data_IF_225294988501
#
_entry.id   IF_225294988501
#
_cell.length_a   1.000
_cell.length_b   1.000
_cell.length_c   1.000
_cell.angle_alpha   90.00
_cell.angle_beta   90.00
_cell.angle_gamma   90.00
#
_symmetry.space_group_name_H-M   'P 1'
#
loop_
_entity.id
_entity.type
_entity.pdbx_description
1 polymer ?
#
# COMPACT_ATOMS: atom_id res chain seq x y z
N UNK A 1 -33.86 40.10 5.12
CA UNK A 1 -33.45 39.05 4.02
C UNK A 1 -32.39 38.66 4.88
N UNK A 2 -31.97 37.78 5.81
CA UNK A 2 -31.25 37.35 5.70
C UNK A 2 -30.53 36.24 5.22
N UNK A 3 -28.37 36.68 4.73
CA UNK A 3 -28.07 35.69 4.23
C UNK A 3 -27.70 34.63 4.56
N UNK A 4 -28.52 33.61 4.34
CA UNK A 4 -28.08 32.25 4.78
C UNK A 4 -26.81 31.83 4.32
N UNK A 5 -25.72 32.51 4.89
CA UNK A 5 -24.27 31.64 4.84
C UNK A 5 -24.39 30.30 5.51
N UNK A 6 -24.32 29.24 4.67
CA UNK A 6 -24.00 28.25 4.78
C UNK A 6 -22.39 27.92 5.08
N UNK A 7 -21.56 27.71 6.12
CA UNK A 7 -20.41 27.58 5.98
C UNK A 7 -20.39 26.24 5.29
N UNK A 8 -19.34 26.78 3.72
CA UNK A 8 -18.93 25.32 2.95
C UNK A 8 -18.14 24.80 3.99
N UNK A 9 -18.74 23.43 4.29
CA UNK A 9 -17.45 22.77 5.52
C UNK A 9 -16.32 21.81 3.87
N UNK A 10 -15.17 22.80 4.71
CA UNK A 10 -14.01 22.50 3.35
C UNK A 10 -13.07 22.13 4.80
N UNK A 11 -11.80 21.43 4.09
CA UNK A 11 -10.93 21.30 5.25
C UNK A 11 -10.35 22.65 5.50
N UNK A 12 -9.73 22.73 6.44
CA UNK A 12 -9.24 24.32 6.92
C UNK A 12 -7.46 23.74 5.86
N UNK A 13 -7.11 24.95 5.34
CA UNK A 13 -5.85 24.94 5.34
C UNK A 13 -4.88 24.23 5.93
N UNK A 14 -4.44 24.05 6.92
CA UNK A 14 -3.39 23.16 7.75
C UNK A 14 -3.76 21.97 7.76
N UNK A 15 -5.18 21.25 7.57
CA UNK A 15 -5.66 20.15 7.65
C UNK A 15 -5.16 19.37 6.36
N UNK A 16 -5.32 20.28 5.18
CA UNK A 16 -5.26 20.04 4.13
C UNK A 16 -3.45 19.84 3.83
N UNK A 17 -2.66 20.88 4.06
CA UNK A 17 -1.01 20.73 4.31
C UNK A 17 -0.74 19.47 4.86
N UNK A 18 -1.44 18.66 5.92
CA UNK A 18 -1.18 18.17 6.76
C UNK A 18 -1.79 16.47 6.23
N UNK A 19 -2.24 16.72 5.12
CA UNK A 19 -3.29 15.53 4.57
C UNK A 19 -2.34 15.50 3.09
N UNK A 20 -1.62 16.29 2.76
CA UNK A 20 -0.83 16.41 1.31
C UNK A 20 0.44 15.84 1.85
N UNK A 21 1.26 16.56 2.94
CA UNK A 21 2.32 15.57 3.27
C UNK A 21 2.15 14.29 3.73
N UNK A 22 1.19 13.90 4.51
CA UNK A 22 1.24 11.92 4.62
C UNK A 22 0.85 11.69 3.18
N UNK A 23 0.19 11.86 2.40
CA UNK A 23 -0.29 11.34 1.56
C UNK A 23 1.34 11.12 0.39
N UNK A 24 2.24 11.90 0.57
CA UNK A 24 3.53 12.22 0.13
C UNK A 24 4.42 11.19 0.43
N UNK A 25 4.16 10.96 2.30
CA UNK A 25 5.33 10.13 2.81
C UNK A 25 4.24 8.82 2.42
N UNK A 26 3.44 8.69 2.39
CA UNK A 26 3.18 6.95 1.88
C UNK A 26 3.53 6.93 0.42
N UNK A 27 3.25 8.03 -0.45
CA UNK A 27 3.69 7.70 -1.75
C UNK A 27 5.01 6.85 -1.51
N UNK A 28 5.88 8.17 -0.89
CA UNK A 28 7.46 7.90 -1.02
C UNK A 28 7.88 5.96 -0.23
N UNK A 29 6.94 5.94 0.57
CA UNK A 29 7.25 5.09 1.43
C UNK A 29 6.79 3.34 0.35
N UNK A 30 5.69 3.78 -0.16
CA UNK A 30 5.05 2.70 -1.59
C UNK A 30 6.23 2.53 -2.42
N UNK A 31 6.91 3.72 -2.96
CA UNK A 31 7.57 3.64 -4.31
C UNK A 31 9.38 3.34 -3.84
N UNK A 32 9.70 3.74 -2.54
CA UNK A 32 10.96 2.37 -2.58
C UNK A 32 10.87 1.32 -2.05
N UNK A 33 9.57 0.60 -1.80
CA UNK A 33 8.79 -1.03 -1.63
C UNK A 33 8.41 -1.38 -3.23
N UNK A 34 8.00 -0.36 -3.70
CA UNK A 34 8.15 -1.07 -5.54
C UNK A 34 8.98 -0.90 -6.26
N UNK A 35 10.21 -0.07 -5.78
CA UNK A 35 12.03 -0.36 -6.14
C UNK A 35 12.48 -1.68 -5.71
N UNK A 36 12.01 -2.03 -4.71
CA UNK A 36 12.92 -3.01 -4.35
C UNK A 36 12.11 -4.68 -4.36
N UNK A 37 11.00 -4.69 -5.41
CA UNK A 37 9.71 -5.87 -5.80
C UNK A 37 10.61 -5.67 -7.26
N UNK A 38 11.08 -4.59 -8.03
CA UNK A 38 11.65 -4.78 -9.76
C UNK A 38 12.93 -5.52 -9.21
N UNK A 39 13.75 -4.85 -8.39
CA UNK A 39 15.39 -5.43 -8.32
C UNK A 39 15.02 -7.06 -7.89
N UNK A 40 13.88 -7.60 -7.09
CA UNK A 40 14.08 -8.73 -7.13
C UNK A 40 13.40 -9.70 -8.32
N UNK A 41 12.13 -8.86 -9.34
CA UNK A 41 12.11 -9.63 -10.27
C UNK A 41 13.25 -9.91 -11.55
N UNK A 42 13.87 -8.74 -11.32
CA UNK A 42 15.02 -9.37 -12.69
C UNK A 42 16.62 -9.74 -12.39
N UNK A 43 16.32 -10.93 -11.15
CA UNK A 43 17.09 -11.85 -10.89
C UNK A 43 16.65 -12.87 -12.12
N UNK A 44 17.39 -13.76 -12.37
CA UNK A 44 16.92 -14.83 -13.77
C UNK A 44 16.50 -15.75 -12.86
N UNK A 45 17.05 -16.24 -11.69
CA UNK A 45 16.13 -17.11 -10.94
C UNK A 45 15.18 -16.58 -10.18
N UNK A 46 14.31 -15.70 -10.39
CA UNK A 46 13.48 -15.33 -9.57
C UNK A 46 11.75 -16.16 -9.92
N UNK A 47 11.38 -16.88 -8.83
CA UNK A 47 10.38 -17.67 -8.93
C UNK A 47 9.21 -17.69 -8.25
N UNK A 48 7.88 -16.91 -8.10
CA UNK A 48 7.09 -16.76 -7.02
C UNK A 48 6.38 -18.46 -6.82
N UNK A 49 6.39 -18.71 -7.44
CA UNK A 49 6.35 -20.43 -6.96
C UNK A 49 6.86 -20.74 -6.04
N UNK A 50 7.94 -20.72 -6.23
CA UNK A 50 8.87 -21.26 -4.92
C UNK A 50 8.89 -20.57 -3.83
N UNK A 51 8.40 -18.97 -4.03
CA UNK A 51 8.44 -18.10 -2.95
C UNK A 51 6.93 -18.28 -2.36
N UNK A 52 6.27 -18.42 -2.81
CA UNK A 52 4.77 -19.06 -2.19
C UNK A 52 4.61 -20.11 -1.75
N UNK A 53 5.67 -21.70 -2.04
CA UNK A 53 6.12 -22.39 -1.43
C UNK A 53 6.53 -22.76 -0.66
N UNK A 54 7.59 -21.77 -0.17
CA UNK A 54 8.22 -21.07 1.07
C UNK A 54 7.52 -21.45 2.06
N UNK A 55 6.27 -20.10 1.86
CA UNK A 55 5.32 -19.95 3.14
C UNK A 55 4.36 -20.56 3.22
N UNK A 56 4.20 -21.45 2.03
CA UNK A 56 2.49 -22.43 2.34
C UNK A 56 3.40 -23.88 3.11
N UNK A 57 3.90 -23.88 4.19
CA UNK A 57 3.86 -24.79 4.93
C UNK A 57 3.50 -25.58 4.98
N UNK A 58 2.11 -25.59 4.76
CA UNK A 58 1.16 -26.77 5.35
C UNK A 58 0.14 -26.91 3.89
N UNK A 59 1.29 -26.78 2.89
CA UNK A 59 0.78 -27.01 1.50
C UNK A 59 -1.21 -27.06 1.58
N UNK A 60 -1.61 -25.93 2.05
CA UNK A 60 -2.88 -25.67 1.78
C UNK A 60 -3.57 -24.84 0.90
N UNK A 61 -2.53 -24.65 0.15
CA UNK A 61 -2.90 -23.35 -1.22
C UNK A 61 -3.44 -22.26 -0.63
N UNK A 62 -2.94 -21.86 0.27
CA UNK A 62 -3.40 -20.85 1.25
C UNK A 62 -1.92 -20.56 2.35
N UNK A 63 -1.91 -19.46 2.41
CA UNK A 63 -0.76 -18.42 3.23
C UNK A 63 -1.80 -17.99 4.63
N UNK A 64 -1.54 -19.14 5.99
CA UNK A 64 -2.02 -18.45 6.88
C UNK A 64 -1.16 -16.68 7.46
N UNK A 65 -1.27 -16.25 8.46
CA UNK A 65 -0.74 -15.70 9.30
C UNK A 65 0.41 -16.61 9.94
N UNK A 66 -0.10 -17.73 10.32
CA UNK A 66 0.83 -18.79 10.96
C UNK A 66 2.35 -19.18 9.90
N UNK A 67 1.67 -19.24 8.89
CA UNK A 67 2.53 -19.77 7.63
C UNK A 67 3.51 -18.45 7.78
N UNK A 68 2.88 -16.76 7.72
CA UNK A 68 3.59 -16.18 7.17
C UNK A 68 4.93 -15.61 8.70
N UNK A 69 4.03 -15.85 10.06
CA UNK A 69 5.09 -16.26 11.02
C UNK A 69 6.19 -17.01 10.76
N UNK A 70 6.13 -18.33 10.22
CA UNK A 70 7.14 -19.14 10.62
C UNK A 70 8.32 -19.10 9.45
N UNK A 71 7.24 -18.75 8.13
CA UNK A 71 8.24 -18.21 6.93
C UNK A 71 9.35 -17.31 7.45
N UNK A 72 8.83 -15.87 7.83
CA UNK A 72 9.74 -15.31 8.56
C UNK A 72 10.61 -15.48 9.47
N UNK A 73 10.05 -16.19 10.49
CA UNK A 73 11.11 -16.59 11.32
C UNK A 73 12.13 -17.73 10.71
N UNK A 74 11.75 -18.54 9.42
CA UNK A 74 12.92 -19.19 8.47
C UNK A 74 13.77 -18.08 7.50
N UNK A 75 13.71 -16.95 7.75
CA UNK A 75 14.43 -16.17 6.56
C UNK A 75 15.39 -15.14 8.02
N UNK A 76 15.02 -15.67 9.27
CA UNK A 76 15.79 -14.81 10.36
C UNK A 76 15.12 -13.47 10.27
N UNK A 77 13.81 -13.21 10.51
CA UNK A 77 13.13 -11.81 10.35
C UNK A 77 12.10 -11.64 11.72
N UNK A 78 12.61 -11.00 12.77
CA UNK A 78 12.17 -11.03 13.49
C UNK A 78 10.70 -9.93 13.56
N UNK A 79 9.45 -10.43 12.54
CA UNK A 79 8.46 -9.79 12.32
C UNK A 79 7.82 -9.67 13.90
N UNK A 80 6.48 -8.57 14.04
CA UNK A 80 5.73 -8.12 15.05
C UNK A 80 4.80 -9.16 14.36
N UNK A 81 3.40 -9.08 15.42
CA UNK A 81 2.33 -9.70 14.71
C UNK A 81 1.27 -8.70 14.40
N UNK A 82 1.49 -7.13 14.55
CA UNK A 82 1.34 -6.08 13.97
C UNK A 82 1.06 -6.04 12.83
N UNK A 83 2.98 -5.82 12.18
CA UNK A 83 3.11 -6.01 10.87
C UNK A 83 2.68 -6.84 9.85
N UNK A 84 2.04 -8.30 10.32
CA UNK A 84 1.97 -9.10 9.64
C UNK A 84 0.35 -8.76 9.95
N UNK A 85 -0.41 -8.60 10.43
CA UNK A 85 -1.75 -7.99 10.17
C UNK A 85 -2.04 -6.98 9.63
N UNK A 86 -1.29 -6.24 9.37
CA UNK A 86 -1.28 -5.12 8.60
C UNK A 86 -1.27 -5.03 7.25
N UNK A 87 -0.13 -6.18 6.73
CA UNK A 87 0.02 -6.71 5.41
C UNK A 87 -1.48 -7.32 4.97
N UNK A 88 -1.49 -8.79 5.83
CA UNK A 88 -2.67 -9.22 5.15
C UNK A 88 -4.25 -8.40 5.14
N UNK A 89 -4.51 -7.33 5.94
CA UNK A 89 -5.47 -6.21 5.57
C UNK A 89 -5.35 -5.69 4.58
N UNK A 90 -4.19 -5.49 3.87
CA UNK A 90 -3.91 -4.53 2.89
C UNK A 90 -3.70 -5.53 1.55
N UNK A 91 -3.43 -6.65 1.76
CA UNK A 91 -3.41 -7.50 0.31
C UNK A 91 -4.58 -8.62 0.48
N UNK A 92 -5.11 -9.29 1.29
CA UNK A 92 -6.30 -10.64 1.91
C UNK A 92 -7.37 -9.83 1.33
N UNK A 93 -8.10 -10.13 0.27
CA UNK A 93 -9.58 -9.57 0.50
C UNK A 93 -10.27 -9.73 1.44
N UNK A 94 -10.24 -11.01 2.37
CA UNK A 94 -11.19 -11.97 3.21
C UNK A 94 -10.30 -11.39 4.94
N UNK A 95 -9.07 -10.89 4.73
CA UNK A 95 -8.02 -10.62 5.55
C UNK A 95 -7.91 -11.92 6.12
N UNK A 96 -8.00 -12.63 6.13
CA UNK A 96 -7.96 -14.40 6.48
C UNK A 96 -6.48 -15.05 6.27
N UNK A 97 -6.24 -15.41 4.76
CA UNK A 97 -5.38 -15.90 4.31
C UNK A 97 -5.13 -15.23 2.76
N UNK A 98 -3.97 -15.26 2.54
CA UNK A 98 -3.25 -14.66 1.32
C UNK A 98 -3.19 -16.28 0.12
N UNK A 99 -4.23 -15.87 -0.73
CA UNK A 99 -4.08 -16.50 -2.10
C UNK A 99 -3.13 -16.43 -3.00
N UNK A 100 -2.42 -17.33 -3.96
CA UNK A 100 -1.43 -17.32 -4.93
C UNK A 100 -1.59 -15.99 -5.53
N UNK A 101 -2.56 -15.43 -6.07
CA UNK A 101 -2.36 -14.25 -6.27
C UNK A 101 -2.55 -13.01 -5.30
N UNK A 102 -3.10 -12.77 -4.37
CA UNK A 102 -2.57 -12.28 -3.08
C UNK A 102 -1.43 -12.23 -3.07
N UNK A 103 -0.80 -13.12 -3.08
CA UNK A 103 0.71 -13.41 -2.55
C UNK A 103 1.41 -12.41 -3.49
N UNK A 104 1.14 -12.87 -4.78
CA UNK A 104 1.77 -12.21 -6.06
C UNK A 104 1.66 -10.67 -6.02
N UNK A 105 0.51 -10.21 -5.17
CA UNK A 105 0.20 -8.71 -5.18
C UNK A 105 1.39 -8.41 -3.83
N UNK A 106 1.61 -8.87 -3.06
CA UNK A 106 2.85 -8.46 -2.14
C UNK A 106 4.34 -8.91 -2.91
N UNK A 107 4.36 -9.95 -3.36
CA UNK A 107 5.97 -9.65 -4.10
C UNK A 107 6.61 -9.20 -5.44
N UNK A 108 5.10 -8.86 -6.17
CA UNK A 108 5.47 -8.39 -7.57
C UNK A 108 5.27 -6.70 -8.01
N UNK A 109 5.70 -6.54 -8.52
CA UNK A 109 5.33 -4.69 -8.74
C UNK A 109 4.22 -5.05 -10.06
N UNK A 110 4.41 -6.17 -11.14
CA UNK A 110 3.59 -6.34 -12.27
C UNK A 110 2.02 -7.03 -12.20
N UNK A 111 0.95 -6.83 -12.27
CA UNK A 111 -0.09 -7.69 -12.09
C UNK A 111 -0.09 -9.08 -13.24
N UNK A 112 1.18 -9.11 -14.10
CA UNK A 112 1.61 -10.57 -14.57
C UNK A 112 2.70 -10.60 -15.06
N UNK A 113 3.47 -11.41 -13.47
CA UNK A 113 4.92 -11.46 -13.64
C UNK A 113 5.32 -12.60 -14.55
N UNK A 114 6.44 -12.55 -15.04
CA UNK A 114 6.40 -13.47 -15.36
C UNK A 114 6.72 -14.70 -14.93
N UNK A 115 6.11 -16.03 -15.14
CA UNK A 115 6.20 -17.26 -14.83
C UNK A 115 7.37 -17.77 -14.99
N UNK A 116 8.46 -18.20 -14.24
CA UNK A 116 9.34 -18.93 -14.35
C UNK A 116 9.50 -20.33 -13.67
N UNK A 117 9.74 -21.10 -14.57
CA UNK A 117 10.04 -22.54 -13.22
C UNK A 117 11.08 -22.72 -13.64
N UNK A 118 12.02 -22.83 -12.22
CA UNK A 118 13.29 -22.70 -11.94
C UNK A 118 13.77 -24.04 -10.76
N UNK A 119 14.80 -24.52 -10.94
CA UNK A 119 14.78 -26.07 -9.87
C UNK A 119 15.13 -26.04 -8.84
N UNK A 120 15.91 -24.49 -8.53
CA UNK A 120 16.52 -23.44 -7.39
C UNK A 120 16.85 -22.23 -7.26
N UNK A 121 16.59 -21.39 -6.31
CA UNK A 121 16.56 -19.88 -5.64
C UNK A 121 17.81 -20.12 -5.37
N UNK A 122 18.96 -19.14 -5.71
CA UNK A 122 20.05 -18.82 -5.45
C UNK A 122 20.33 -18.19 -4.10
N UNK A 123 21.12 -18.55 -3.62
CA UNK A 123 21.45 -17.65 -2.07
C UNK A 123 21.15 -15.85 -2.37
N UNK A 124 21.54 -15.48 -3.44
CA UNK A 124 21.30 -13.90 -3.85
C UNK A 124 20.38 -13.78 -3.51
N UNK A 125 19.68 -14.72 -4.73
CA UNK A 125 17.71 -14.29 -4.69
C UNK A 125 17.24 -14.41 -3.33
N UNK A 126 17.35 -15.45 -2.71
CA UNK A 126 16.78 -15.42 -1.73
C UNK A 126 17.28 -14.18 -0.54
N UNK A 127 17.92 -13.65 -0.29
CA UNK A 127 18.80 -12.79 0.05
C UNK A 127 17.87 -11.23 -0.14
N UNK A 128 17.77 -11.29 -1.19
CA UNK A 128 16.80 -10.45 -1.96
C UNK A 128 15.37 -10.04 -1.11
N UNK A 129 15.04 -11.26 -1.44
CA UNK A 129 13.55 -11.70 -1.08
C UNK A 129 13.56 -11.72 0.03
N UNK A 130 14.65 -12.26 1.34
CA UNK A 130 14.62 -11.52 2.71
C UNK A 130 14.26 -9.90 2.77
N UNK A 131 15.24 -9.32 2.34
CA UNK A 131 15.11 -7.83 2.75
C UNK A 131 13.82 -7.24 1.72
N UNK A 132 13.35 -7.26 0.31
CA UNK A 132 11.87 -7.20 0.63
C UNK A 132 10.80 -7.64 1.38
N UNK A 133 10.50 -8.73 1.96
CA UNK A 133 9.31 -9.22 3.11
C UNK A 133 9.92 -8.33 4.31
N UNK A 134 10.94 -7.97 4.95
CA UNK A 134 11.53 -7.24 6.27
C UNK A 134 10.80 -5.46 5.43
N UNK A 135 11.26 -5.30 4.51
CA UNK A 135 10.83 -3.53 3.78
C UNK A 135 9.22 -3.53 3.95
N UNK A 136 8.55 -4.89 3.51
CA UNK A 136 7.51 -4.67 3.54
C UNK A 136 6.59 -4.45 4.75
N UNK A 137 7.29 -5.36 5.57
CA UNK A 137 6.80 -5.22 7.40
C UNK A 137 6.88 -3.95 7.93
N UNK A 138 7.60 -3.13 7.71
CA UNK A 138 8.38 -1.85 7.80
C UNK A 138 7.29 -0.70 7.19
N UNK A 139 7.32 -1.22 6.22
CA UNK A 139 6.40 0.20 5.02
C UNK A 139 5.17 0.53 5.69
N UNK A 140 4.53 -0.98 6.16
CA UNK A 140 3.04 -1.46 6.24
C UNK A 140 3.08 -0.68 7.56
N UNK A 141 3.79 -0.91 8.65
CA UNK A 141 4.04 -0.63 10.24
C UNK A 141 4.10 1.13 9.86
N UNK A 142 5.41 1.79 8.60
CA UNK A 142 5.30 2.93 9.06
C UNK A 142 3.87 3.75 8.15
N UNK A 143 3.14 3.05 7.53
CA UNK A 143 2.23 3.79 6.21
C UNK A 143 0.82 3.31 7.57
N UNK A 144 0.85 3.08 8.56
CA UNK A 144 -0.25 2.84 9.67
C UNK A 144 0.06 3.90 10.78
N UNK A 145 1.39 4.23 11.13
CA UNK A 145 1.54 5.48 11.58
C UNK A 145 1.67 7.18 11.34
N UNK A 146 1.33 6.62 9.88
CA UNK A 146 0.91 8.35 8.81
C UNK A 146 -0.41 8.56 9.27
N UNK A 147 -1.25 6.62 9.17
CA UNK A 147 -2.76 7.33 9.19
C UNK A 147 -3.11 7.76 10.76
N UNK A 148 -2.31 6.72 11.28
CA UNK A 148 -2.81 7.19 12.92
C UNK A 148 -2.77 8.43 13.74
N UNK A 149 -1.63 9.27 12.71
CA UNK A 149 -1.47 10.95 13.26
C UNK A 149 -2.29 11.56 12.87
N UNK A 150 -2.98 11.74 11.31
CA UNK A 150 -3.44 12.29 10.50
C UNK A 150 -5.01 11.77 11.40
N UNK A 151 -5.42 10.86 11.72
CA UNK A 151 -6.75 10.39 12.51
C UNK A 151 -6.94 11.15 13.91
N UNK A 152 -5.67 11.60 14.78
CA UNK A 152 -5.94 12.01 16.16
C UNK A 152 -6.00 13.30 16.15
N UNK A 153 -6.16 13.91 14.96
CA UNK A 153 -7.02 15.10 14.63
C UNK A 153 -8.50 14.59 14.28
N UNK A 154 -8.97 15.31 15.99
CA UNK A 154 -10.33 14.87 15.94
C UNK A 154 -11.41 16.32 14.82
N UNK A 155 -10.71 16.65 14.54
CA UNK A 155 -11.57 17.69 13.45
C UNK A 155 -11.38 17.21 11.97
N UNK A 156 -10.42 16.22 11.65
CA UNK A 156 -10.07 15.53 10.59
C UNK A 156 -11.33 14.88 10.04
N UNK A 157 -11.83 14.99 8.89
CA UNK A 157 -12.42 14.32 8.19
C UNK A 157 -12.29 13.25 6.61
N UNK A 158 -12.28 12.63 6.74
CA UNK A 158 -11.73 11.31 5.60
C UNK A 158 -12.67 12.02 4.35
N UNK A 159 -14.32 12.06 4.46
CA UNK A 159 -15.33 12.85 3.70
C UNK A 159 -14.75 13.83 2.99
N UNK A 160 -14.03 14.55 4.06
CA UNK A 160 -13.88 16.18 3.89
C UNK A 160 -11.80 16.23 2.84
N UNK A 161 -11.45 15.20 2.81
CA UNK A 161 -10.21 14.84 2.62
C UNK A 161 -10.33 14.69 1.07
N UNK A 162 -11.59 13.25 0.60
CA UNK A 162 -11.73 13.03 -0.37
C UNK A 162 -12.36 14.09 -1.10
N UNK A 163 -13.40 14.99 -1.14
CA UNK A 163 -13.85 16.36 -1.53
C UNK A 163 -12.45 17.15 -1.93
N UNK A 164 -11.90 17.24 -0.79
CA UNK A 164 -10.62 17.96 -1.40
C UNK A 164 -9.73 17.58 -2.79
N UNK A 165 -10.21 16.39 -3.20
CA UNK A 165 -9.32 16.11 -4.28
C UNK A 165 -10.45 15.77 -5.60
N UNK A 166 -11.72 15.20 -5.64
CA UNK A 166 -12.72 15.16 -6.20
C UNK A 166 -13.96 16.66 -6.51
N UNK A 167 -12.63 17.63 -6.71
CA UNK A 167 -13.41 18.60 -6.83
C UNK A 167 -14.74 18.65 -7.82
N UNK A 168 -14.62 17.48 -9.22
CA UNK A 168 -16.06 17.36 -9.92
C UNK A 168 -17.19 17.19 -9.47
N UNK A 169 -16.49 15.94 -8.00
CA UNK A 169 -18.20 15.57 -7.50
C UNK A 169 -18.37 13.63 -8.45
N UNK A 170 -17.23 13.37 -9.14
CA UNK A 170 -17.15 12.41 -9.88
C UNK A 170 -17.28 10.90 -8.98
N UNK A 171 -17.24 10.76 -7.79
CA UNK A 171 -16.47 9.59 -6.80
C UNK A 171 -15.75 8.94 -6.90
N UNK A 172 -14.54 9.26 -7.91
CA UNK A 172 -13.47 8.72 -8.02
C UNK A 172 -12.20 9.89 -7.71
N UNK A 173 -11.30 9.67 -7.35
CA UNK A 173 -10.02 10.71 -7.68
C UNK A 173 -9.08 10.43 -8.49
N UNK A 174 -8.67 11.27 -9.84
CA UNK A 174 -8.01 10.75 -10.56
C UNK A 174 -6.43 10.94 -10.81
N UNK A 175 -5.17 10.68 -11.53
CA UNK A 175 -3.78 11.08 -11.48
C UNK A 175 -3.75 12.54 -11.86
N UNK A 176 -4.77 13.01 -12.35
CA UNK A 176 -4.76 14.93 -13.10
C UNK A 176 -5.26 15.62 -11.62
N UNK A 177 -6.46 14.79 -10.86
CA UNK A 177 -6.56 15.37 -9.30
C UNK A 177 -5.57 15.15 -8.47
N UNK A 178 -5.13 14.07 -8.32
CA UNK A 178 -3.73 14.13 -7.25
C UNK A 178 -2.64 15.34 -7.67
N UNK A 179 -2.24 15.28 -8.92
CA UNK A 179 -1.73 16.17 -9.37
C UNK A 179 -1.81 17.47 -9.37
N UNK A 180 -2.45 17.89 -9.45
CA UNK A 180 -3.36 19.92 -9.39
C UNK A 180 -3.24 19.94 -8.10
N UNK A 181 -3.18 18.86 -6.60
CA UNK A 181 -3.59 19.46 -5.14
C UNK A 181 -2.07 19.39 -4.90
N UNK A 182 -0.76 18.23 -5.39
CA UNK A 182 0.43 18.52 -5.24
C UNK A 182 0.66 19.47 -5.45
N UNK A 183 0.68 20.07 -7.10
CA UNK A 183 1.46 21.23 -7.30
C UNK A 183 1.48 22.49 -6.38
N UNK A 184 -0.43 22.66 -6.23
CA UNK A 184 -1.07 23.75 -5.45
C UNK A 184 0.05 23.77 -4.25
N UNK A 185 0.31 22.66 -3.52
CA UNK A 185 1.08 22.43 -2.38
C UNK A 185 2.93 22.93 -2.85
N UNK A 186 3.23 23.00 -3.94
CA UNK A 186 4.29 23.14 -4.46
C UNK A 186 5.15 22.17 -4.84
N UNK A 187 4.71 20.97 -4.62
CA UNK A 187 5.40 19.54 -4.50
C UNK A 187 5.46 19.21 -6.12
N UNK A 188 6.60 18.49 -6.98
CA UNK A 188 6.52 18.17 -8.33
C UNK A 188 6.14 16.56 -7.96
N UNK A 189 5.75 16.59 -8.37
CA UNK A 189 5.27 14.89 -8.28
C UNK A 189 5.03 14.54 -9.64
N UNK A 190 5.78 13.32 -10.26
CA UNK A 190 5.47 12.33 -11.57
C UNK A 190 4.30 11.71 -11.23
N UNK A 191 3.89 10.93 -12.84
CA UNK A 191 2.48 10.14 -13.27
C UNK A 191 3.03 8.99 -12.21
N UNK A 192 4.48 8.31 -12.23
CA UNK A 192 4.73 7.06 -11.67
C UNK A 192 4.53 6.99 -9.98
N UNK A 193 4.92 8.50 -9.97
CA UNK A 193 5.02 8.42 -8.29
C UNK A 193 3.47 8.30 -7.70
N UNK A 194 2.51 9.21 -8.26
CA UNK A 194 0.61 9.18 -8.39
C UNK A 194 0.46 7.98 -8.29
N UNK A 195 0.90 6.97 -9.08
CA UNK A 195 0.51 5.78 -9.47
C UNK A 195 0.88 4.89 -8.05
N UNK A 196 2.10 4.91 -7.95
CA UNK A 196 3.15 4.66 -6.56
C UNK A 196 1.80 4.65 -5.26
N UNK A 197 1.21 6.11 -5.36
CA UNK A 197 0.20 6.15 -3.94
C UNK A 197 -0.82 5.37 -4.62
N UNK A 198 -1.55 5.60 -5.80
CA UNK A 198 -3.12 5.07 -5.99
C UNK A 198 -2.90 3.59 -5.44
N UNK A 199 -1.85 2.15 -5.86
CA UNK A 199 -1.40 1.36 -5.69
C UNK A 199 -1.80 1.32 -4.28
N UNK A 200 -1.38 2.24 -3.01
CA UNK A 200 -1.89 1.74 -2.00
C UNK A 200 -3.10 1.53 -1.46
N UNK A 201 -4.47 1.59 -2.41
CA UNK A 201 -5.69 1.71 -2.41
C UNK A 201 -6.53 0.70 -3.36
N UNK A 202 -5.86 0.58 -4.33
CA UNK A 202 -6.02 -0.02 -5.08
C UNK A 202 -5.26 -0.72 -6.37
N UNK A 203 -5.31 -2.26 -6.76
CA UNK A 203 -4.36 -2.39 -7.81
C UNK A 203 -5.13 -2.49 -9.19
N UNK A 204 -5.96 -2.74 -8.98
CA UNK A 204 -6.90 -3.10 -10.33
C UNK A 204 -7.47 -1.63 -10.76
N UNK A 205 -7.50 -0.58 -10.49
CA UNK A 205 -7.21 0.96 -11.36
C UNK A 205 -6.80 1.67 -11.02
N UNK A 206 -7.16 2.56 -12.19
CA UNK A 206 -5.85 3.99 -12.40
C UNK A 206 -6.48 5.23 -11.34
N UNK A 207 -7.55 5.00 -10.75
CA UNK A 207 -8.06 6.06 -9.92
C UNK A 207 -8.83 5.53 -8.54
N UNK A 208 -8.54 6.49 -7.55
CA UNK A 208 -9.33 5.67 -6.36
C UNK A 208 -10.56 6.13 -5.93
N UNK A 209 -11.32 5.04 -5.86
CA UNK A 209 -13.20 5.81 -5.34
C UNK A 209 -12.55 5.73 -3.83
N UNK A 210 -14.10 6.72 -4.00
CA UNK A 210 -14.46 7.11 -2.31
C UNK A 210 -14.20 6.06 -1.39
N UNK A 211 -14.79 4.76 -1.47
CA UNK A 211 -14.45 3.51 -0.65
C UNK A 211 -13.18 3.09 -0.41
N UNK A 212 -12.61 2.58 -1.54
CA UNK A 212 -11.47 2.60 -1.50
C UNK A 212 -10.25 3.22 -0.55
N UNK A 213 -10.18 4.87 -0.78
CA UNK A 213 -9.67 6.17 -0.30
C UNK A 213 -10.26 5.64 1.14
N UNK A 214 -11.21 5.64 1.76
CA UNK A 214 -11.72 5.76 2.89
C UNK A 214 -10.85 4.71 3.72
N UNK A 215 -11.29 3.43 3.25
CA UNK A 215 -10.50 2.13 3.76
C UNK A 215 -9.02 2.04 3.43
N UNK A 216 -8.53 2.44 2.62
CA UNK A 216 -7.56 2.78 2.73
C UNK A 216 -6.42 4.20 3.56
N UNK A 217 -7.47 4.90 4.09
CA UNK A 217 -6.66 6.05 5.25
C UNK A 217 -7.06 6.05 6.41
N UNK A 218 -8.14 4.69 6.50
CA UNK A 218 -8.63 4.85 8.04
C UNK A 218 -7.24 4.26 8.65
N UNK A 219 -6.67 4.25 9.55
CA UNK A 219 -5.97 3.38 10.18
C UNK A 219 -6.59 2.47 11.06
N UNK A 220 -5.80 1.49 11.49
CA UNK A 220 -6.25 0.27 12.00
C UNK A 220 -6.40 -0.16 13.38
N UNK A 221 -7.48 -0.52 13.79
CA UNK A 221 -7.19 -0.16 15.81
C UNK A 221 -6.93 -1.27 16.33
#
# INVERSE_FOLDING_TARGET
MQQNNSKVIVLKQNQEAKLVNALYEMMYLNKQLEERKIQLEQNDDFDLNQFYAFFDTFNQRKITRLDFELGCMSLGIKAKKSQINLLFQRFSEDNSFLTYQEFVNVISCSNDPLVRIVTKISVKTMAKFKELIAQILLTEEKIQLVKERLAENSEFSLELAFLFFDKLKVGTITIDEFREVFESYNIQITNQEIESLISIYTKKESRVSYGSFISGMNPIQ
#
